data_IF_459980640857
#
_entry.id   IF_459980640857
#
_cell.length_a   1.000
_cell.length_b   1.000
_cell.length_c   1.000
_cell.angle_alpha   90.00
_cell.angle_beta   90.00
_cell.angle_gamma   90.00
#
_symmetry.space_group_name_H-M   'P 1'
#
loop_
_entity.id
_entity.type
_entity.pdbx_description
1 polymer ?
#
# COMPACT_ATOMS: atom_id res chain seq x y z
N UNK A 1 -21.19 -11.09 -12.76
CA UNK A 1 -20.38 -9.79 -13.15
C UNK A 1 -20.42 -9.00 -12.20
N UNK A 2 -19.16 -8.09 -11.69
CA UNK A 2 -19.07 -7.01 -11.30
C UNK A 2 -19.06 -5.96 -11.59
N UNK A 3 -19.84 -4.50 -11.45
CA UNK A 3 -19.21 -3.38 -11.78
C UNK A 3 -17.78 -3.00 -11.63
N UNK A 4 -17.30 -2.27 -12.48
CA UNK A 4 -16.24 -1.79 -12.64
C UNK A 4 -15.34 -0.97 -11.49
N UNK A 5 -16.49 -0.33 -10.57
CA UNK A 5 -16.46 0.14 -8.99
C UNK A 5 -16.42 -0.70 -7.82
N UNK A 6 -16.33 -2.05 -8.64
CA UNK A 6 -16.36 -2.80 -7.78
C UNK A 6 -15.34 -4.03 -7.88
N UNK A 7 -14.26 -3.74 -8.84
CA UNK A 7 -12.67 -4.42 -9.65
C UNK A 7 -12.01 -3.44 -9.13
N UNK A 8 -11.47 -4.55 -8.31
CA UNK A 8 -9.99 -3.21 -7.32
C UNK A 8 -8.66 -3.82 -7.64
N UNK A 9 -7.65 -2.97 -7.83
CA UNK A 9 -6.57 -3.75 -8.41
C UNK A 9 -5.44 -3.11 -7.09
N UNK A 10 -4.63 -4.37 -6.59
CA UNK A 10 -4.06 -3.96 -5.42
C UNK A 10 -2.46 -4.46 -5.63
N UNK A 11 -1.63 -3.67 -5.40
CA UNK A 11 -0.33 -3.76 -5.39
C UNK A 11 0.99 -2.96 -4.00
N UNK A 12 1.54 -3.63 -3.69
CA UNK A 12 2.86 -3.16 -3.11
C UNK A 12 3.82 -2.01 -3.62
N UNK A 13 4.17 -1.33 -3.26
CA UNK A 13 5.19 0.28 -3.27
C UNK A 13 5.92 0.44 -2.32
N UNK A 14 7.25 0.53 -2.32
CA UNK A 14 7.48 1.07 -1.41
C UNK A 14 8.05 2.26 -1.38
N UNK A 15 7.44 2.58 -0.29
CA UNK A 15 7.74 4.59 -0.03
C UNK A 15 8.39 4.53 1.24
N UNK A 16 9.63 5.27 0.60
CA UNK A 16 10.86 5.79 1.52
C UNK A 16 10.23 7.60 2.63
N UNK A 17 9.91 7.10 4.01
CA UNK A 17 9.87 8.19 4.81
C UNK A 17 11.33 8.82 5.08
N UNK A 18 10.64 10.45 5.53
CA UNK A 18 12.32 10.80 5.39
C UNK A 18 13.00 11.48 3.99
N UNK A 19 12.36 11.63 2.73
CA UNK A 19 13.28 11.92 2.16
C UNK A 19 13.14 13.60 1.99
N UNK A 20 13.85 14.80 2.65
CA UNK A 20 14.08 16.15 2.27
C UNK A 20 13.37 15.98 0.26
N UNK A 21 13.23 17.10 0.19
CA UNK A 21 13.65 17.40 -0.87
C UNK A 21 14.71 17.80 -1.65
N UNK A 22 15.23 16.67 -2.71
CA UNK A 22 16.76 16.59 -2.93
C UNK A 22 17.09 18.17 -3.26
N UNK A 23 16.79 19.04 -2.95
CA UNK A 23 17.57 20.72 -3.44
C UNK A 23 17.20 21.35 -2.01
N UNK A 24 18.04 21.26 -0.78
CA UNK A 24 18.83 21.93 -0.03
C UNK A 24 19.76 23.30 -0.54
N UNK A 25 18.75 24.55 -1.28
CA UNK A 25 19.59 24.95 -1.13
C UNK A 25 20.55 25.98 -0.18
N UNK A 26 22.05 25.42 -0.45
CA UNK A 26 22.50 25.33 1.23
C UNK A 26 23.23 27.02 1.14
N UNK A 27 22.43 27.44 1.86
CA UNK A 27 23.58 28.98 2.27
C UNK A 27 24.37 28.27 3.02
N UNK A 28 25.29 29.18 1.96
CA UNK A 28 27.23 28.81 2.86
C UNK A 28 27.46 28.66 4.01
N UNK A 29 27.03 28.53 5.26
CA UNK A 29 27.22 29.38 6.83
C UNK A 29 26.22 28.23 7.81
N UNK A 30 25.62 27.07 7.57
CA UNK A 30 24.17 26.67 8.23
C UNK A 30 25.88 25.63 8.79
N UNK A 31 25.90 24.65 9.75
CA UNK A 31 26.86 23.67 10.20
C UNK A 31 26.61 21.96 10.30
N UNK A 32 24.79 22.21 9.69
CA UNK A 32 24.58 20.88 9.24
C UNK A 32 25.13 20.33 8.16
N UNK A 33 26.36 19.93 7.74
CA UNK A 33 27.17 19.57 6.77
C UNK A 33 26.39 18.06 7.51
N UNK A 34 25.85 17.00 6.61
CA UNK A 34 25.82 15.29 6.92
C UNK A 34 24.93 14.93 7.88
N UNK A 35 23.71 15.44 7.82
CA UNK A 35 22.15 14.92 8.27
C UNK A 35 22.09 13.91 7.65
N UNK A 36 22.66 12.74 7.76
CA UNK A 36 22.25 11.16 7.25
C UNK A 36 21.08 10.91 7.94
N UNK A 37 19.75 11.76 7.14
CA UNK A 37 18.36 10.94 7.66
C UNK A 37 18.45 9.64 7.68
N UNK A 38 17.93 8.59 8.53
CA UNK A 38 18.04 7.49 8.53
C UNK A 38 16.97 7.51 7.41
N UNK A 39 16.62 7.09 6.27
CA UNK A 39 15.83 6.24 5.25
C UNK A 39 15.10 5.06 5.71
N UNK A 40 13.85 5.28 6.37
CA UNK A 40 13.10 4.43 7.22
C UNK A 40 12.69 3.79 5.79
N UNK A 41 12.70 2.83 5.10
CA UNK A 41 11.47 1.99 4.04
C UNK A 41 10.39 1.60 4.84
N UNK A 42 9.01 2.02 4.07
CA UNK A 42 7.90 1.46 4.67
C UNK A 42 7.39 0.86 3.24
N UNK A 43 6.55 -0.18 3.56
CA UNK A 43 6.09 -0.77 2.94
C UNK A 43 4.42 -0.15 2.23
N UNK A 44 4.23 0.16 1.35
CA UNK A 44 2.67 1.07 1.77
C UNK A 44 2.05 -0.31 0.48
N UNK A 45 0.53 -1.23 1.03
CA UNK A 45 -0.44 -1.76 0.34
C UNK A 45 -1.61 -1.08 -0.38
N UNK A 46 -1.68 -0.71 -1.22
CA UNK A 46 -3.02 0.38 -1.88
C UNK A 46 -3.62 -0.79 -2.76
N UNK A 47 -5.10 -0.26 -3.03
CA UNK A 47 -6.18 -1.22 -3.65
C UNK A 47 -7.09 0.00 -4.47
N UNK A 48 -7.26 0.01 -5.83
CA UNK A 48 -7.99 1.20 -6.23
C UNK A 48 -8.87 0.67 -7.77
N UNK A 49 -10.35 1.14 -7.45
CA UNK A 49 -10.69 0.72 -8.50
C UNK A 49 -10.77 1.74 -9.85
N UNK A 50 -10.94 1.38 -10.62
CA UNK A 50 -11.47 2.27 -12.06
C UNK A 50 -11.86 3.41 -11.60
N UNK A 51 -12.66 3.51 -10.43
CA UNK A 51 -13.74 4.04 -10.93
C UNK A 51 -13.07 5.62 -9.54
N UNK A 52 -12.13 4.98 -9.11
CA UNK A 52 -10.88 6.14 -8.08
C UNK A 52 -11.84 6.19 -6.42
N UNK A 53 -12.70 5.12 -5.88
CA UNK A 53 -12.90 5.13 -4.65
C UNK A 53 -11.62 4.18 -3.80
N UNK A 54 -10.60 5.30 -3.06
CA UNK A 54 -9.78 4.34 -2.36
C UNK A 54 -9.83 3.32 -1.20
N UNK A 55 -9.80 2.20 -1.36
CA UNK A 55 -9.44 1.09 0.18
C UNK A 55 -8.73 2.11 0.77
N UNK A 56 -8.76 1.76 2.24
CA UNK A 56 -8.01 2.30 3.35
C UNK A 56 -6.30 1.82 3.44
N UNK A 57 -5.67 2.55 3.08
CA UNK A 57 -4.18 2.11 2.99
C UNK A 57 -3.52 0.95 3.70
N UNK A 58 -2.69 -0.31 3.65
CA UNK A 58 -2.08 -0.52 4.45
C UNK A 58 -0.70 0.21 4.47
N UNK A 59 0.15 0.24 5.64
CA UNK A 59 1.48 0.62 5.69
C UNK A 59 2.03 -0.34 6.51
N UNK A 60 3.02 -0.87 6.29
CA UNK A 60 4.07 -2.22 7.23
C UNK A 60 5.59 -1.26 7.11
N UNK A 61 5.69 -0.75 8.49
CA UNK A 61 7.59 -0.47 8.58
C UNK A 61 8.08 -1.20 10.11
N UNK A 62 9.03 -1.24 10.22
CA UNK A 62 9.87 -1.64 10.88
C UNK A 62 9.81 -1.26 12.45
N UNK A 63 9.08 -0.27 12.59
CA UNK A 63 9.25 0.23 14.08
C UNK A 63 7.78 0.13 14.46
N UNK A 64 7.51 -0.51 15.58
CA UNK A 64 6.20 -0.63 16.17
C UNK A 64 5.60 0.52 16.63
N UNK A 65 6.08 1.81 16.59
CA UNK A 65 5.54 3.01 16.89
C UNK A 65 6.51 4.15 15.39
N UNK A 66 5.87 4.30 14.61
CA UNK A 66 6.16 5.35 13.34
C UNK A 66 5.85 6.78 13.96
N UNK A 67 6.22 7.57 13.97
CA UNK A 67 6.38 9.00 14.15
C UNK A 67 4.88 9.36 13.49
N UNK A 68 4.51 8.85 11.77
CA UNK A 68 3.39 9.09 11.56
C UNK A 68 2.28 8.18 12.49
N UNK A 69 2.44 7.15 13.28
CA UNK A 69 1.17 6.79 13.74
C UNK A 69 0.80 7.91 15.25
N UNK A 70 1.37 8.95 15.08
CA UNK A 70 1.33 9.62 16.29
C UNK A 70 0.69 10.73 15.76
N UNK A 71 -0.27 10.64 14.52
CA UNK A 71 -1.31 11.85 13.74
C UNK A 71 -2.01 11.34 12.90
N UNK A 72 -3.09 11.31 12.75
CA UNK A 72 -4.50 11.71 12.18
C UNK A 72 -4.44 10.77 11.18
N UNK A 73 -3.63 10.12 10.06
CA UNK A 73 -3.75 9.30 9.03
C UNK A 73 -4.31 8.21 8.85
N UNK A 74 -5.64 8.42 8.01
CA UNK A 74 -6.57 7.19 7.28
C UNK A 74 -6.07 6.25 7.02
N UNK A 75 -5.04 4.89 8.02
CA UNK A 75 -4.13 4.00 7.17
C UNK A 75 -4.13 3.31 8.42
N UNK A 76 -4.24 1.84 7.86
CA UNK A 76 -3.91 0.69 8.70
C UNK A 76 -2.71 0.39 8.74
N UNK A 77 -1.54 0.80 9.74
CA UNK A 77 -0.60 0.39 10.42
C UNK A 77 0.01 -0.91 11.01
N UNK A 78 1.23 -1.57 10.65
CA UNK A 78 1.92 -2.84 10.74
C UNK A 78 3.28 -2.78 11.05
N UNK A 79 3.63 -3.51 12.25
CA UNK A 79 4.87 -3.93 12.08
C UNK A 79 5.38 -5.00 12.26
N UNK A 80 6.72 -5.37 11.47
CA UNK A 80 7.56 -6.35 11.62
C UNK A 80 9.08 -6.40 10.71
N UNK A 81 9.86 -6.83 11.34
CA UNK A 81 11.41 -6.62 11.30
C UNK A 81 12.23 -6.42 9.97
N UNK A 82 11.10 -6.78 9.30
CA UNK A 82 11.49 -6.17 7.69
C UNK A 82 11.20 -5.44 6.69
N UNK A 83 9.79 -5.10 7.13
CA UNK A 83 8.98 -4.03 6.63
C UNK A 83 7.78 -4.82 5.19
N UNK A 84 8.10 -5.76 5.38
CA UNK A 84 7.25 -6.78 3.93
C UNK A 84 6.05 -7.26 4.28
N UNK A 85 5.12 -7.52 3.52
CA UNK A 85 4.14 -7.76 3.11
C UNK A 85 4.28 -9.55 3.79
N UNK A 86 3.14 -9.81 5.37
CA UNK A 86 3.62 -11.18 5.50
C UNK A 86 1.82 -12.41 5.44
N UNK A 87 1.84 -13.48 4.99
CA UNK A 87 0.67 -14.01 4.79
C UNK A 87 -0.94 -13.72 5.67
N UNK A 88 -0.06 -13.28 7.11
CA UNK A 88 -0.99 -13.17 8.52
C UNK A 88 -1.24 -11.45 8.11
N UNK A 89 -0.37 -10.62 7.73
CA UNK A 89 -1.00 -8.85 7.51
C UNK A 89 -1.94 -8.94 6.42
N UNK A 90 -1.65 -9.76 5.68
CA UNK A 90 -2.39 -9.85 4.22
C UNK A 90 -3.65 -10.76 4.60
N UNK A 91 -4.21 -11.54 5.11
CA UNK A 91 -5.20 -12.33 5.38
C UNK A 91 -6.22 -11.37 6.50
N UNK A 92 -5.39 -10.65 7.65
CA UNK A 92 -6.22 -9.67 8.08
C UNK A 92 -6.72 -8.29 7.41
N UNK A 93 -5.70 -7.78 6.61
CA UNK A 93 -6.21 -6.59 6.00
C UNK A 93 -7.19 -7.10 4.66
N UNK A 94 -7.36 -8.08 4.31
CA UNK A 94 -8.30 -8.73 3.49
C UNK A 94 -9.68 -8.85 4.17
N UNK A 95 -9.44 -9.43 5.53
CA UNK A 95 -10.61 -9.64 6.58
C UNK A 95 -11.09 -8.50 6.71
N UNK A 96 -10.25 -7.57 6.96
CA UNK A 96 -11.34 -6.07 7.75
C UNK A 96 -11.95 -5.36 6.16
N UNK A 97 -11.38 -5.92 5.25
CA UNK A 97 -12.30 -5.12 4.07
C UNK A 97 -13.18 -5.84 3.77
N UNK A 98 -13.41 -7.52 3.88
CA UNK A 98 -14.85 -8.51 3.68
C UNK A 98 -15.77 -7.63 5.01
N UNK A 99 -15.26 -7.46 5.95
CA UNK A 99 -16.60 -6.82 6.57
C UNK A 99 -16.80 -5.67 6.63
N UNK A 100 -16.16 -5.38 6.24
CA UNK A 100 -16.19 -3.49 5.77
C UNK A 100 -17.43 -3.61 4.35
N UNK A 101 -17.35 -4.71 3.48
CA UNK A 101 -17.84 -4.80 2.10
C UNK A 101 -19.12 -5.57 2.62
N UNK A 102 -19.34 -6.42 3.43
CA UNK A 102 -20.51 -6.90 4.47
C UNK A 102 -21.37 -6.27 4.87
N UNK A 103 -20.71 -5.11 5.72
CA UNK A 103 -21.68 -4.30 6.06
C UNK A 103 -22.40 -2.95 5.13
N UNK A 104 -21.97 -3.19 4.10
CA UNK A 104 -22.39 -2.33 3.15
C UNK A 104 -23.24 -2.88 1.90
N UNK A 105 -23.23 -4.09 2.30
CA UNK A 105 -24.13 -5.16 1.67
C UNK A 105 -23.37 -5.19 -0.31
N UNK A 106 -22.72 -4.92 -0.09
CA UNK A 106 -21.22 -4.80 -1.57
C UNK A 106 -20.45 -5.84 -1.73
N UNK A 107 -20.46 -6.69 -3.15
CA UNK A 107 -19.08 -7.36 -2.93
C UNK A 107 -18.65 -6.68 -4.21
N UNK A 108 -17.18 -7.75 -4.03
CA UNK A 108 -15.53 -6.68 -4.98
C UNK A 108 -14.72 -7.81 -5.17
N UNK A 109 -14.49 -7.51 -6.51
CA UNK A 109 -13.34 -8.45 -6.78
C UNK A 109 -12.17 -7.72 -7.16
N UNK A 110 -10.63 -8.32 -5.74
CA UNK A 110 -9.77 -8.03 -5.73
C UNK A 110 -8.63 -8.74 -6.23
N UNK A 111 -8.06 -7.70 -7.66
CA UNK A 111 -6.58 -8.44 -7.77
C UNK A 111 -5.13 -8.14 -7.59
N UNK A 112 -4.49 -8.98 -7.17
CA UNK A 112 -3.59 -9.38 -6.65
C UNK A 112 -2.60 -9.45 -7.22
N UNK A 113 -0.99 -9.63 -7.55
CA UNK A 113 0.27 -10.33 -8.13
C UNK A 113 0.20 -11.76 -7.65
N UNK A 114 0.99 -12.29 -7.93
CA UNK A 114 1.00 -14.12 -7.71
C UNK A 114 1.81 -13.51 -6.53
N UNK A 115 2.31 -13.00 -5.44
CA UNK A 115 3.40 -13.38 -4.28
C UNK A 115 2.79 -14.42 -3.37
N UNK A 116 3.73 -15.39 -3.16
CA UNK A 116 3.74 -15.93 -1.74
C UNK A 116 3.14 -15.40 -0.31
N UNK A 117 3.11 -14.32 -0.52
CA UNK A 117 2.40 -13.87 0.92
C UNK A 117 1.18 -13.04 0.32
N UNK A 118 0.73 -13.78 -0.38
CA UNK A 118 -0.59 -13.46 -1.24
C UNK A 118 -1.49 -15.07 -1.06
N UNK A 119 -1.65 -15.65 -0.23
CA UNK A 119 -2.36 -17.09 -0.04
C UNK A 119 -3.76 -16.74 -0.72
N UNK A 120 -4.56 -17.80 -1.28
CA UNK A 120 -5.95 -17.97 -1.38
C UNK A 120 -6.73 -17.89 -0.54
N UNK A 121 -7.69 -17.04 -0.47
CA UNK A 121 -8.48 -16.94 0.67
C UNK A 121 -10.21 -17.16 -0.01
N UNK A 122 -11.01 -17.51 0.74
CA UNK A 122 -12.72 -17.58 0.98
C UNK A 122 -12.90 -16.73 1.46
N UNK A 123 -13.80 -15.96 1.05
CA UNK A 123 -14.52 -14.93 2.03
C UNK A 123 -15.91 -14.33 1.35
N UNK A 124 -16.58 -13.77 2.05
CA UNK A 124 -17.83 -13.61 1.84
C UNK A 124 -17.98 -12.54 0.65
N UNK A 125 -17.20 -11.61 0.48
CA UNK A 125 -17.76 -9.84 -0.30
C UNK A 125 -16.94 -9.44 -0.63
N UNK A 126 -15.61 -10.58 -0.54
CA UNK A 126 -14.15 -10.36 -1.34
C UNK A 126 -13.53 -11.59 -1.83
N UNK A 127 -14.12 -11.37 -3.13
CA UNK A 127 -13.30 -12.59 -4.08
C UNK A 127 -11.72 -12.27 -4.54
N UNK A 128 -10.89 -12.86 -4.36
CA UNK A 128 -9.50 -12.84 -4.22
C UNK A 128 -9.10 -13.33 -5.80
N UNK A 129 -8.73 -12.72 -6.85
CA UNK A 129 -7.95 -13.21 -8.01
C UNK A 129 -6.38 -12.73 -8.04
N UNK A 130 -5.79 -13.73 -8.89
CA UNK A 130 -4.45 -13.70 -8.76
C UNK A 130 -3.52 -13.42 -10.58
N UNK A 131 -3.35 -12.06 -10.74
CA UNK A 131 -2.83 -12.25 -12.29
C UNK A 131 -2.07 -13.56 -12.62
N UNK A 132 -1.88 -13.87 -14.02
CA UNK A 132 -0.83 -14.50 -14.49
C UNK A 132 0.28 -14.33 -14.16
N UNK A 133 1.34 -15.77 -14.13
CA UNK A 133 2.32 -15.38 -13.84
C UNK A 133 3.24 -14.34 -14.71
N UNK A 134 4.32 -13.80 -14.41
CA UNK A 134 4.89 -12.83 -15.53
C UNK A 134 4.42 -11.60 -16.07
N UNK A 135 3.02 -11.08 -15.87
CA UNK A 135 2.17 -9.85 -15.94
C UNK A 135 2.46 -9.07 -15.42
N UNK A 136 3.11 -8.65 -13.87
CA UNK A 136 3.29 -7.69 -13.45
C UNK A 136 3.79 -6.45 -13.60
N UNK A 137 4.83 -6.34 -14.79
CA UNK A 137 5.24 -5.52 -15.27
C UNK A 137 4.49 -4.61 -16.61
N UNK A 138 3.55 -5.30 -17.05
CA UNK A 138 2.84 -4.56 -18.57
C UNK A 138 1.37 -4.77 -18.24
N UNK A 139 0.53 -4.63 -17.18
CA UNK A 139 -0.91 -5.29 -16.85
C UNK A 139 -1.15 -4.67 -15.36
N UNK A 140 -0.06 -3.89 -14.20
CA UNK A 140 -0.41 -3.54 -13.06
C UNK A 140 -1.18 -2.04 -13.56
N UNK A 141 -2.07 -1.35 -13.16
CA UNK A 141 -2.71 0.10 -13.50
C UNK A 141 -1.88 0.44 -12.12
N UNK A 142 -1.91 0.00 -11.31
CA UNK A 142 -1.12 0.46 -10.17
C UNK A 142 0.60 0.95 -10.40
N UNK A 143 1.29 -0.25 -11.17
CA UNK A 143 2.69 0.27 -11.53
C UNK A 143 2.57 1.93 -12.55
N UNK A 144 1.41 1.70 -13.46
CA UNK A 144 1.20 2.59 -14.37
C UNK A 144 0.92 3.93 -14.25
N UNK A 145 0.26 4.34 -13.41
CA UNK A 145 0.05 6.06 -12.87
C UNK A 145 -0.24 6.41 -11.21
N UNK A 146 -0.49 5.48 -10.51
CA UNK A 146 -1.31 5.33 -9.21
C UNK A 146 -0.01 5.41 -8.61
N UNK A 147 1.12 4.28 -8.62
CA UNK A 147 2.42 4.44 -7.69
C UNK A 147 3.09 6.25 -8.20
N UNK A 148 3.39 6.46 -9.39
CA UNK A 148 3.69 7.21 -9.96
C UNK A 148 3.13 8.55 -9.12
N UNK A 149 1.86 9.04 -9.40
CA UNK A 149 0.90 10.28 -8.51
C UNK A 149 1.02 10.21 -7.27
N UNK A 150 1.17 9.24 -6.67
CA UNK A 150 1.80 8.91 -4.75
C UNK A 150 3.12 9.20 -4.77
N UNK A 151 3.89 9.23 -5.55
CA UNK A 151 5.22 9.08 -5.46
C UNK A 151 5.72 10.82 -5.86
N UNK A 152 4.44 11.85 -7.13
CA UNK A 152 4.65 13.13 -7.16
C UNK A 152 4.34 13.98 -6.18
N UNK A 153 3.72 13.45 -5.28
CA UNK A 153 2.97 14.29 -3.87
C UNK A 153 3.61 14.48 -2.47
N UNK A 154 5.34 13.77 -3.11
CA UNK A 154 6.00 13.99 -1.62
C UNK A 154 7.12 14.77 -2.32
#
# INVERSE_FOLDING_TARGET
DYALENVFNADETGVFFRALPNRSLVRKEDPREGIKTAKERVTAFLACPATGEKLTPLVIGTSCQPPLARGFLPVDYKANSNAWMTKDIFKDWVGRINAKMRRQGRSILLFVDNCSAHPPMQLSNVEVTFFPPNTTAHLQPCDDGIIAALKSGY
#
